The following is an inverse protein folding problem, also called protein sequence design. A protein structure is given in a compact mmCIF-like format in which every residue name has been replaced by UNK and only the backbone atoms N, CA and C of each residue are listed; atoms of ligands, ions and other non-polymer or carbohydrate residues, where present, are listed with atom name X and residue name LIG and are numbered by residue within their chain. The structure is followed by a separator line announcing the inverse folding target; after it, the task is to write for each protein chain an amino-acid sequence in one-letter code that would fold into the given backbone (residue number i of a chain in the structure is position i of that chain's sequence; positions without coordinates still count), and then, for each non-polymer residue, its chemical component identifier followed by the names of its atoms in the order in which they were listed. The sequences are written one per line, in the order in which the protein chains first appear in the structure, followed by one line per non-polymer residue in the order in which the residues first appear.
data_IF_941107132517
#
_entry.id   IF_941107132517
#
_cell.length_a   1.000
_cell.length_b   1.000
_cell.length_c   1.000
_cell.angle_alpha   90.00
_cell.angle_beta   90.00
_cell.angle_gamma   90.00
#
_symmetry.space_group_name_H-M   'P 1'
#
loop_
_entity.id
_entity.type
_entity.pdbx_description
1 polymer ?
#
# COMPACT_ATOMS: atom_id res chain seq x y z
N UNK A 1 3.60 3.89 16.83
CA UNK A 1 3.34 4.01 15.90
C UNK A 1 1.68 4.34 15.07
N UNK A 2 2.07 4.65 14.30
CA UNK A 2 0.30 5.26 12.90
C UNK A 2 0.28 4.66 11.59
N UNK A 3 0.20 3.61 11.37
CA UNK A 3 0.11 3.56 9.99
C UNK A 3 -1.61 3.66 9.27
N UNK A 4 -1.05 4.52 7.97
CA UNK A 4 -2.24 4.85 7.19
C UNK A 4 -2.43 4.19 6.08
N UNK A 5 -3.63 3.29 5.83
CA UNK A 5 -3.33 2.18 4.50
C UNK A 5 -5.26 1.81 4.04
N UNK A 6 -5.46 2.44 3.33
CA UNK A 6 -6.78 1.93 3.01
C UNK A 6 -7.07 0.45 2.51
N UNK A 7 -6.28 -0.16 1.76
CA UNK A 7 -6.55 -1.38 1.09
C UNK A 7 -5.82 -2.24 2.63
N UNK A 8 -7.04 -3.22 3.09
CA UNK A 8 -7.25 -3.42 4.24
C UNK A 8 -6.52 -4.97 4.57
N UNK A 9 -5.79 -5.67 3.31
CA UNK A 9 -5.15 -7.03 3.48
C UNK A 9 -3.73 -6.06 3.57
N UNK A 10 -3.07 -5.12 3.30
CA UNK A 10 -2.40 -4.42 3.32
C UNK A 10 -1.72 -4.04 5.23
N UNK A 11 -3.26 -3.41 5.40
CA UNK A 11 -3.30 -2.76 7.08
C UNK A 11 -3.26 -3.69 7.89
N UNK A 12 -3.89 -4.80 7.57
CA UNK A 12 -3.71 -6.10 8.57
C UNK A 12 -2.35 -6.85 8.94
N UNK A 13 -1.66 -6.52 7.47
CA UNK A 13 -0.60 -7.34 7.53
C UNK A 13 0.72 -6.13 8.08
N UNK A 14 0.64 -5.01 7.76
CA UNK A 14 1.37 -4.20 8.21
C UNK A 14 1.32 -4.10 10.08
N UNK A 15 0.26 -4.16 10.54
CA UNK A 15 -0.45 -4.19 11.80
C UNK A 15 0.21 -6.11 12.42
N UNK A 16 0.38 -7.01 11.73
CA UNK A 16 0.72 -8.10 11.97
C UNK A 16 2.51 -8.02 11.86
N UNK A 17 3.29 -7.08 11.01
CA UNK A 17 4.42 -6.80 11.17
C UNK A 17 5.06 -6.14 12.36
N UNK A 18 4.18 -5.29 12.60
CA UNK A 18 4.08 -4.17 13.90
C UNK A 18 4.48 -5.06 15.22
N UNK A 19 2.74 -5.92 15.11
CA UNK A 19 2.98 -6.95 16.20
C UNK A 19 4.38 -8.17 16.33
N UNK A 20 4.77 -8.56 15.53
CA UNK A 20 6.01 -9.80 15.23
C UNK A 20 6.59 -8.89 15.82
N UNK A 21 7.00 -7.64 15.52
CA UNK A 21 8.12 -6.78 16.46
C UNK A 21 8.35 -6.36 17.49
N UNK A 22 7.21 -6.34 18.09
CA UNK A 22 6.67 -6.28 19.59
C UNK A 22 6.25 -4.47 19.71
N UNK A 23 6.20 -3.92 18.47
CA UNK A 23 5.78 -2.72 18.48
C UNK A 23 4.15 -2.04 18.58
N UNK A 24 3.69 -1.34 19.64
CA UNK A 24 2.97 -0.82 19.91
C UNK A 24 2.47 0.12 18.44
N UNK A 25 1.22 0.17 18.27
CA UNK A 25 0.55 0.93 16.76
C UNK A 25 -1.06 1.05 16.54
N UNK A 26 -1.23 1.64 15.92
CA UNK A 26 -2.45 2.02 15.28
C UNK A 26 -3.04 2.49 14.34
N UNK A 27 -4.06 1.52 14.11
CA UNK A 27 -4.35 1.30 11.99
C UNK A 27 -5.33 2.14 11.69
N UNK A 28 -5.39 3.04 10.91
CA UNK A 28 -6.28 4.00 10.47
C UNK A 28 -5.95 3.66 8.26
N UNK A 29 -7.56 3.92 8.33
CA UNK A 29 -7.59 3.51 6.61
C UNK A 29 -7.79 4.99 5.43
N UNK A 30 -7.54 6.00 6.02
CA UNK A 30 -6.98 7.28 5.19
C UNK A 30 -6.65 8.40 6.25
N UNK A 31 -5.83 9.53 5.59
CA UNK A 31 -5.13 10.61 6.11
C UNK A 31 -6.36 11.30 7.56
N UNK A 32 -7.62 11.27 6.56
CA UNK A 32 -8.36 12.19 7.98
C UNK A 32 -8.49 11.49 9.04
N UNK A 33 -8.76 9.89 9.07
CA UNK A 33 -8.91 9.79 10.54
C UNK A 33 -7.26 9.61 11.01
N UNK A 34 -6.17 9.41 10.72
CA UNK A 34 -4.73 9.84 10.88
C UNK A 34 -4.90 11.04 11.58
N UNK A 35 -5.20 12.22 10.95
CA UNK A 35 -4.80 13.46 11.78
C UNK A 35 -6.13 13.64 13.08
N UNK A 36 -7.06 12.88 12.70
CA UNK A 36 -8.36 12.51 14.14
C UNK A 36 -7.29 11.30 15.43
N UNK A 37 -6.97 10.90 15.26
CA UNK A 37 -5.82 10.09 16.11
C UNK A 37 -4.93 10.75 16.54
N UNK A 38 -4.03 11.46 16.10
CA UNK A 38 -3.28 11.92 15.90
C UNK A 38 -3.22 13.42 17.24
N UNK A 39 -4.89 13.74 17.08
CA UNK A 39 -5.00 15.00 17.80
C UNK A 39 -5.42 14.07 19.46
N UNK A 40 -5.74 12.66 19.43
CA UNK A 40 -5.70 11.93 20.61
C UNK A 40 -4.61 11.02 21.33
N UNK A 41 -3.55 11.35 20.17
CA UNK A 41 -2.34 10.01 21.02
C UNK A 41 -1.17 10.59 20.38
N UNK A 42 -0.09 10.34 21.12
CA UNK A 42 1.04 10.68 20.75
C UNK A 42 1.86 9.71 19.66
N UNK A 43 2.68 9.47 18.23
CA UNK A 43 3.38 8.66 17.85
C UNK A 43 4.42 9.18 17.24
N UNK A 44 5.82 8.22 17.46
CA UNK A 44 6.75 8.34 17.09
C UNK A 44 7.07 7.95 15.97
N UNK A 45 6.68 7.09 15.00
CA UNK A 45 6.32 7.66 13.24
C UNK A 45 5.41 7.11 13.00
N UNK A 46 4.95 7.47 11.69
CA UNK A 46 3.85 7.31 10.59
C UNK A 46 4.17 6.60 9.41
N UNK A 47 3.70 5.46 9.53
CA UNK A 47 3.61 5.15 7.96
C UNK A 47 2.47 5.12 7.17
N UNK A 48 2.80 5.95 6.03
CA UNK A 48 1.38 6.24 4.74
C UNK A 48 1.24 5.94 3.89
N UNK A 49 0.55 5.04 3.33
CA UNK A 49 0.19 5.27 1.87
C UNK A 49 0.10 6.81 1.37
N UNK A 50 0.57 6.61 0.01
CA UNK A 50 0.28 7.98 -0.60
C UNK A 50 -1.07 8.65 -0.87
N UNK A 51 -1.66 7.25 -1.59
CA UNK A 51 -3.14 7.66 -2.17
C UNK A 51 -3.88 6.74 -2.17
N UNK A 52 -5.05 7.49 -1.07
CA UNK A 52 -6.38 6.92 -0.50
C UNK A 52 -7.44 7.76 -0.68
N UNK A 53 -8.58 7.14 -0.40
CA UNK A 53 -9.91 8.11 -0.99
C UNK A 53 -9.67 9.22 0.52
N UNK A 54 -10.97 10.22 0.75
CA UNK A 54 -11.01 10.75 1.19
C UNK A 54 -10.18 11.62 1.68
N UNK A 55 -8.83 11.08 2.14
CA UNK A 55 -7.51 12.45 2.13
C UNK A 55 -6.41 11.48 2.13
N UNK A 56 -5.79 11.79 0.86
CA UNK A 56 -4.57 11.43 0.64
C UNK A 56 -3.15 11.37 1.57
N UNK A 57 -2.30 10.82 1.93
CA UNK A 57 -1.14 11.02 2.45
C UNK A 57 -0.19 11.68 1.98
N UNK A 58 -0.20 12.39 1.25
CA UNK A 58 0.79 13.89 1.01
C UNK A 58 -0.30 15.18 1.62
N UNK A 59 -1.44 15.20 1.23
CA UNK A 59 -2.62 16.21 2.15
C UNK A 59 -1.99 15.85 3.70
N UNK A 60 -2.53 14.85 3.88
CA UNK A 60 -2.35 14.50 5.39
C UNK A 60 -0.80 15.04 5.78
N UNK A 61 0.23 14.87 5.22
CA UNK A 61 1.51 14.98 5.68
C UNK A 61 1.41 16.81 5.84
N UNK A 62 1.01 17.28 4.75
CA UNK A 62 0.96 18.58 5.04
C UNK A 62 0.79 19.52 6.12
N UNK A 63 -0.66 18.80 6.72
CA UNK A 63 -1.88 19.04 7.72
C UNK A 63 -0.89 18.81 8.94
N UNK A 64 -0.37 17.85 8.91
CA UNK A 64 0.36 17.41 9.92
C UNK A 64 2.02 18.20 10.13
N UNK A 65 2.51 18.58 9.09
CA UNK A 65 3.53 19.45 9.07
C UNK A 65 3.18 20.70 9.98
N UNK A 66 1.70 21.28 9.24
CA UNK A 66 1.00 22.93 9.68
C UNK A 66 1.30 23.04 10.68
N UNK A 67 0.08 21.41 11.11
CA UNK A 67 0.16 21.72 12.77
C UNK A 67 1.19 21.37 13.92
N UNK A 68 2.40 20.34 13.62
CA UNK A 68 3.70 20.39 14.39
C UNK A 68 3.85 21.71 14.62
N UNK A 69 3.97 23.21 13.45
CA UNK A 69 4.86 24.50 13.65
C UNK A 69 3.78 25.28 14.29
N UNK A 70 2.21 25.44 14.18
CA UNK A 70 1.80 26.15 14.77
C UNK A 70 1.66 25.70 16.25
N UNK A 71 1.74 24.32 16.87
CA UNK A 71 1.76 23.83 18.35
C UNK A 71 2.87 23.72 19.08
N UNK A 72 4.15 24.11 17.96
CA UNK A 72 5.08 24.32 18.37
C UNK A 72 5.60 22.36 18.92
N UNK A 73 5.25 21.59 17.91
CA UNK A 73 5.09 20.11 18.63
C UNK A 73 6.89 20.03 18.15
N UNK A 74 7.26 18.68 18.53
CA UNK A 74 8.41 17.33 17.86
C UNK A 74 7.59 17.07 16.23
N UNK A 75 8.88 17.30 15.27
CA UNK A 75 8.06 16.41 14.08
C UNK A 75 8.34 14.98 14.03
N UNK A 76 7.58 14.63 13.86
CA UNK A 76 7.57 13.23 13.80
C UNK A 76 7.77 12.49 12.53
N UNK A 77 8.62 11.58 12.20
CA UNK A 77 8.58 10.84 10.65
C UNK A 77 7.83 10.62 10.28
N UNK A 78 7.78 10.88 9.01
CA UNK A 78 6.40 10.05 7.99
C UNK A 78 7.16 9.80 6.51
N UNK A 79 6.94 8.57 6.40
CA UNK A 79 7.54 7.47 5.89
C UNK A 79 6.14 7.18 4.49
N UNK A 80 6.38 7.41 3.72
CA UNK A 80 5.73 7.20 2.08
C UNK A 80 5.92 5.46 2.03
N UNK A 81 4.45 4.73 1.92
CA UNK A 81 4.30 3.74 1.25
C UNK A 81 4.10 4.21 -0.25
N UNK A 82 4.73 3.51 -0.97
CA UNK A 82 4.05 3.45 -2.63
C UNK A 82 4.48 2.38 -3.57
N UNK A 83 3.62 2.08 -4.38
CA UNK A 83 3.87 1.11 -5.44
C UNK A 83 4.84 1.57 -6.54
N UNK A 84 5.18 2.22 -6.67
CA UNK A 84 5.94 3.01 -7.53
C UNK A 84 7.12 4.26 -7.61
N UNK A 85 8.31 4.23 -6.94
CA UNK A 85 9.04 5.67 -7.25
C UNK A 85 9.62 6.26 -8.04
N UNK A 86 8.43 6.88 -8.57
CA UNK A 86 9.24 7.59 -9.96
C UNK A 86 9.82 9.08 -9.40
N UNK A 87 10.38 9.44 -10.07
CA UNK A 87 11.61 10.46 -10.10
C UNK A 87 9.75 12.02 -9.16
N UNK A 88 9.02 12.39 -10.25
CA UNK A 88 8.08 13.01 -9.61
C UNK A 88 7.26 12.29 -8.24
N UNK A 89 7.02 10.98 -8.07
CA UNK A 89 6.01 10.38 -6.87
C UNK A 89 7.26 10.94 -5.83
N UNK A 90 8.53 10.76 -6.03
CA UNK A 90 9.91 11.09 -4.95
C UNK A 90 9.43 12.67 -4.51
N UNK A 91 9.58 13.67 -5.53
CA UNK A 91 9.51 14.77 -5.15
C UNK A 91 8.02 15.33 -4.61
N UNK A 92 7.22 14.76 -4.94
CA UNK A 92 5.79 14.96 -4.34
C UNK A 92 6.04 14.57 -2.69
N UNK A 93 6.76 13.71 -2.67
CA UNK A 93 6.42 13.01 -1.01
C UNK A 93 7.72 14.36 -0.55
N UNK A 94 8.46 14.75 -0.58
CA UNK A 94 9.27 15.57 0.00
C UNK A 94 8.98 16.99 0.04
N UNK A 95 7.93 17.88 -1.08
CA UNK A 95 7.16 18.58 -0.82
C UNK A 95 6.17 18.44 -0.22
N UNK A 96 5.70 17.38 -0.17
CA UNK A 96 4.67 17.03 1.30
C UNK A 96 4.94 17.10 2.72
N UNK A 97 6.28 17.24 3.09
CA UNK A 97 6.98 17.08 4.07
C UNK A 97 7.39 15.59 4.51
N UNK A 98 7.09 14.80 3.71
CA UNK A 98 7.47 13.46 4.33
C UNK A 98 8.93 12.99 4.00
N UNK A 99 9.79 12.12 4.97
CA UNK A 99 11.02 12.03 5.66
C UNK A 99 11.47 11.08 4.91
N UNK A 100 10.86 9.86 4.05
CA UNK A 100 11.54 8.76 3.39
C UNK A 100 10.44 8.32 2.65
N UNK A 101 10.18 7.05 2.37
CA UNK A 101 9.59 5.99 1.16
C UNK A 101 10.05 4.75 1.21
N UNK A 102 9.24 3.87 1.14
CA UNK A 102 9.45 2.24 1.23
C UNK A 102 8.63 1.90 -0.19
N UNK A 103 8.79 0.67 -0.50
CA UNK A 103 8.08 0.23 -1.78
C UNK A 103 7.58 -0.73 -1.24
N UNK A 104 6.26 -0.70 -1.53
CA UNK A 104 5.38 -2.08 -1.84
C UNK A 104 5.83 -2.76 -2.82
N UNK A 105 5.92 -3.91 -2.45
CA UNK A 105 5.49 -5.08 -1.65
C UNK A 105 6.46 -4.81 -0.69
N UNK A 106 6.04 -4.57 0.59
CA UNK A 106 6.92 -4.40 1.98
C UNK A 106 7.32 -6.07 2.47
N UNK A 107 8.54 -6.15 2.64
CA UNK A 107 9.00 -7.34 3.42
C UNK A 107 9.21 -6.59 5.11
N UNK A 108 8.87 -7.66 6.12
CA UNK A 108 8.92 -7.94 7.30
C UNK A 108 10.28 -6.96 7.49
N UNK A 109 12.04 -7.96 6.77
CA UNK A 109 13.04 -7.43 6.91
C UNK A 109 13.27 -5.77 6.27
N UNK A 110 12.33 -5.10 5.72
CA UNK A 110 12.23 -3.99 4.86
C UNK A 110 11.78 -3.04 5.66
N UNK A 111 10.77 -3.81 6.48
CA UNK A 111 9.69 -2.88 7.68
C UNK A 111 10.82 -2.08 8.83
N UNK A 112 11.52 -3.63 8.89
CA UNK A 112 12.51 -4.00 10.49
C UNK A 112 14.01 -2.39 9.52
N UNK A 113 14.43 -2.66 8.70
CA UNK A 113 15.24 -1.84 8.32
C UNK A 113 15.06 -0.23 8.59
N UNK A 114 13.80 0.36 8.13
CA UNK A 114 13.60 1.14 8.09
C UNK A 114 13.38 1.78 9.41
N UNK A 115 12.49 0.98 10.38
CA UNK A 115 12.73 0.86 12.07
C UNK A 115 13.51 1.56 12.55
N UNK A 116 14.66 0.33 12.63
CA UNK A 116 15.83 0.65 13.29
C UNK A 116 16.39 2.09 12.63
N UNK A 117 16.19 2.92 11.38
CA UNK A 117 16.79 3.74 11.02
C UNK A 117 15.79 4.95 11.93
N UNK A 118 14.68 5.03 11.75
CA UNK A 118 14.09 6.20 12.44
C UNK A 118 13.88 5.99 14.18
N UNK A 119 13.71 4.68 14.10
CA UNK A 119 12.97 4.65 15.38
C UNK A 119 14.46 3.62 16.40
N UNK A 120 15.52 4.25 16.41
CA UNK A 120 16.62 3.71 17.17
C UNK A 120 17.00 2.96 18.60
N UNK A 121 16.03 3.20 19.15
CA UNK A 121 15.13 2.38 20.79
C UNK A 121 14.96 1.53 20.22
N UNK A 122 14.51 0.99 19.14
CA UNK A 122 13.39 -0.25 18.86
C UNK A 122 14.56 -1.40 18.14
N UNK A 123 15.52 -0.72 17.92
CA UNK A 123 16.30 -1.74 17.30
C UNK A 123 16.71 -3.35 18.20
N UNK A 124 16.72 -3.02 19.79
CA UNK A 124 17.22 -4.46 20.42
C UNK A 124 16.60 -5.40 20.41
N UNK A 125 15.09 -5.42 19.74
CA UNK A 125 13.85 -6.54 20.31
C UNK A 125 13.80 -7.45 18.72
N UNK A 126 14.72 -7.05 17.52
CA UNK A 126 14.32 -7.26 16.47
C UNK A 126 14.78 -8.76 15.76
N UNK A 127 14.22 -9.68 15.51
CA UNK A 127 15.01 -11.00 14.84
C UNK A 127 14.52 -11.08 13.16
N UNK A 128 15.62 -11.85 12.47
CA UNK A 128 15.76 -12.25 11.11
C UNK A 128 14.45 -12.99 10.35
N UNK A 129 14.07 -12.47 9.42
CA UNK A 129 12.91 -12.75 8.74
C UNK A 129 13.65 -12.87 7.23
N UNK A 130 13.32 -14.50 6.23
CA UNK A 130 13.70 -14.49 5.01
C UNK A 130 12.63 -13.40 4.09
N UNK A 131 13.57 -12.50 2.41
CA UNK A 131 12.26 -11.97 1.59
C UNK A 131 11.77 -12.74 0.69
N UNK A 132 10.32 -12.62 0.26
CA UNK A 132 9.64 -13.18 -0.69
C UNK A 132 10.76 -13.36 -2.14
N UNK A 133 10.93 -14.39 -2.65
CA UNK A 133 11.29 -14.08 -4.34
C UNK A 133 10.71 -13.35 -4.88
N UNK A 134 11.47 -12.11 -5.96
CA UNK A 134 11.01 -11.47 -6.51
C UNK A 134 10.24 -11.43 -8.03
N UNK A 135 10.29 -12.44 -8.55
CA UNK A 135 9.65 -12.59 -9.98
C UNK A 135 8.57 -13.87 -10.63
N UNK A 136 8.07 -14.46 -9.36
CA UNK A 136 6.70 -15.49 -9.87
C UNK A 136 5.71 -15.14 -8.35
N UNK A 137 4.85 -15.62 -8.64
CA UNK A 137 3.76 -15.54 -7.81
C UNK A 137 4.24 -16.52 -6.63
N UNK A 138 4.15 -16.20 -5.74
CA UNK A 138 4.64 -17.79 -4.45
C UNK A 138 2.99 -18.72 -4.18
N UNK A 139 4.51 -19.90 -3.61
CA UNK A 139 3.37 -20.97 -3.38
C UNK A 139 2.32 -20.66 -2.38
N UNK A 140 1.65 -21.52 -1.71
CA UNK A 140 1.18 -21.44 -0.27
C UNK A 140 1.91 -21.73 0.50
N UNK A 141 2.93 -22.39 0.16
CA UNK A 141 3.76 -23.11 1.48
C UNK A 141 4.90 -22.11 1.65
N UNK A 142 5.38 -21.46 0.38
CA UNK A 142 6.48 -20.26 0.75
C UNK A 142 5.70 -19.20 1.70
N UNK A 143 4.74 -18.88 1.36
CA UNK A 143 3.70 -17.76 1.90
C UNK A 143 3.49 -18.68 3.99
N UNK A 144 3.28 -19.47 3.86
CA UNK A 144 3.43 -20.55 5.29
C UNK A 144 4.54 -20.09 6.11
N UNK A 145 5.71 -20.48 5.27
CA UNK A 145 7.41 -20.55 5.56
C UNK A 145 7.70 -19.26 5.36
N UNK A 146 7.21 -18.28 4.79
CA UNK A 146 7.44 -16.61 5.13
C UNK A 146 6.74 -16.23 6.68
N UNK A 147 5.67 -16.25 6.81
CA UNK A 147 4.67 -15.78 7.69
C UNK A 147 4.86 -16.88 9.44
N UNK A 148 5.04 -18.03 9.08
CA UNK A 148 4.94 -18.44 9.92
C UNK A 148 3.97 -19.18 11.07
N UNK A 149 2.62 -18.78 10.37
CA UNK A 149 1.41 -18.53 10.62
C UNK A 149 0.69 -19.19 9.86
N UNK A 150 -0.32 -19.97 9.55
CA UNK A 150 -1.32 -20.55 8.60
C UNK A 150 -2.48 -19.26 8.29
N UNK A 151 -3.09 -19.66 9.86
CA UNK A 151 -4.25 -18.69 9.91
C UNK A 151 -3.93 -17.17 9.12
N UNK A 152 -2.69 -16.50 9.47
CA UNK A 152 -2.68 -15.17 9.33
C UNK A 152 -2.80 -15.27 7.40
N UNK A 153 -1.84 -16.24 7.04
CA UNK A 153 -2.11 -16.95 5.44
C UNK A 153 -3.46 -16.97 4.94
N UNK A 154 -4.03 -17.51 5.87
CA UNK A 154 -5.42 -17.55 4.95
C UNK A 154 -6.51 -16.48 5.33
N UNK A 155 -6.52 -15.79 6.32
CA UNK A 155 -7.19 -14.22 6.07
C UNK A 155 -6.30 -13.37 5.71
N UNK A 156 -4.78 -13.47 5.01
CA UNK A 156 -4.45 -12.46 4.27
C UNK A 156 -4.83 -13.08 2.67
N UNK A 157 -4.96 -14.38 2.15
CA UNK A 157 -5.21 -14.49 1.19
C UNK A 157 -7.03 -14.24 0.45
N UNK A 158 -7.60 -14.63 1.81
CA UNK A 158 -8.90 -14.48 2.02
C UNK A 158 -9.32 -12.71 1.45
N UNK A 159 -8.78 -12.09 2.37
CA UNK A 159 -9.03 -10.80 2.44
C UNK A 159 -8.32 -10.07 0.97
N UNK A 160 -7.14 -10.54 0.59
CA UNK A 160 -6.81 -9.86 -0.73
C UNK A 160 -7.50 -10.65 -2.18
N UNK A 161 -8.38 -11.51 -1.73
CA UNK A 161 -8.87 -12.34 -2.98
C UNK A 161 -10.43 -11.37 -3.34
N UNK A 162 -11.11 -11.16 -2.12
CA UNK A 162 -12.46 -10.27 -1.95
C UNK A 162 -12.16 -9.16 -2.69
N UNK A 163 -11.04 -8.23 -2.10
CA UNK A 163 -10.61 -6.65 -2.14
C UNK A 163 -10.34 -6.81 -3.41
N UNK A 164 -9.53 -7.49 -4.31
CA UNK A 164 -9.01 -8.06 -5.63
C UNK A 164 -10.25 -7.87 -6.63
N UNK A 165 -11.53 -9.04 -6.39
CA UNK A 165 -13.10 -9.39 -6.96
C UNK A 165 -13.65 -7.64 -6.96
N UNK A 166 -13.57 -7.29 -5.38
CA UNK A 166 -14.46 -5.87 -5.86
C UNK A 166 -13.87 -4.77 -6.21
N UNK A 167 -12.50 -4.51 -6.38
CA UNK A 167 -11.70 -3.50 -7.38
C UNK A 167 -11.74 -4.01 -8.32
N UNK A 168 -11.79 -4.87 -9.37
CA UNK A 168 -11.76 -5.72 -10.72
C UNK A 168 -13.42 -5.22 -11.06
N UNK A 169 -14.41 -5.92 -10.34
CA UNK A 169 -16.00 -5.54 -10.54
C UNK A 169 -16.05 -4.19 -10.50
N UNK A 170 -15.52 -2.96 -10.23
CA UNK A 170 -15.62 -1.67 -9.68
C UNK A 170 -14.95 -0.96 -11.38
N UNK A 171 -13.96 -1.56 -11.82
CA UNK A 171 -12.78 -1.42 -12.57
C UNK A 171 -14.13 -1.21 -14.07
N UNK A 172 -14.28 -2.75 -14.08
CA UNK A 172 -15.27 -3.07 -15.21
C UNK A 172 -16.59 -1.48 -15.21
N UNK A 173 -17.56 -1.41 -13.67
CA UNK A 173 -18.32 -0.62 -13.91
C UNK A 173 -17.28 1.01 -14.39
N UNK A 174 -17.09 1.23 -14.82
CA UNK A 174 -16.09 2.11 -14.72
C UNK A 174 -15.86 2.50 -16.37
N UNK A 175 -15.33 1.59 -16.61
CA UNK A 175 -15.11 1.47 -17.71
C UNK A 175 -16.41 1.76 -18.79
N UNK A 176 -17.37 1.06 -18.39
CA UNK A 176 -18.85 0.78 -19.14
C UNK A 176 -19.81 2.01 -18.70
N UNK A 177 -19.49 3.16 -17.55
CA UNK A 177 -20.10 4.19 -17.48
C UNK A 177 -18.87 5.15 -18.43
N UNK A 178 -17.83 5.01 -18.86
CA UNK A 178 -17.03 6.11 -19.01
C UNK A 178 -16.14 6.74 -17.91
N UNK A 179 -16.22 6.20 -16.85
CA UNK A 179 -16.42 7.39 -15.64
C UNK A 179 -14.11 7.03 -15.42
N UNK A 180 -13.67 8.19 -16.20
CA UNK A 180 -12.11 7.83 -16.35
C UNK A 180 -11.57 8.29 -14.91
N UNK A 181 -11.98 9.33 -13.83
CA UNK A 181 -11.84 8.89 -12.73
C UNK A 181 -11.41 7.38 -11.62
N UNK A 182 -12.68 6.99 -11.83
CA UNK A 182 -13.48 6.15 -11.11
C UNK A 182 -12.13 4.85 -11.62
N UNK A 183 -12.28 4.81 -12.88
CA UNK A 183 -11.13 3.91 -13.92
C UNK A 183 -9.74 4.25 -13.03
N UNK A 184 -9.25 5.34 -12.98
CA UNK A 184 -7.75 5.41 -12.40
C UNK A 184 -8.06 4.93 -10.81
N UNK A 185 -8.80 5.38 -10.46
CA UNK A 185 -8.62 5.18 -9.20
C UNK A 185 -9.17 3.27 -8.36
N UNK A 186 -9.47 2.61 -9.28
CA UNK A 186 -9.86 1.16 -9.36
C UNK A 186 -8.58 1.06 -9.54
N UNK A 187 -7.54 1.08 -10.74
CA UNK A 187 -6.89 0.11 -11.45
C UNK A 187 -5.42 0.80 -10.01
N UNK A 188 -5.51 1.69 -9.80
CA UNK A 188 -4.23 2.39 -8.54
C UNK A 188 -4.47 1.28 -7.07
N UNK A 189 -6.14 0.88 -6.83
CA UNK A 189 -6.19 -0.10 -6.00
C UNK A 189 -5.85 -1.20 -6.35
N UNK A 190 -6.21 -1.86 -7.45
CA UNK A 190 -6.14 -3.28 -8.05
C UNK A 190 -4.24 -3.26 -8.02
N UNK A 191 -3.45 -2.57 -8.26
CA UNK A 191 -2.20 -2.60 -8.17
C UNK A 191 -1.18 -2.94 -6.64
N UNK A 192 -2.00 -2.39 -5.75
CA UNK A 192 -2.05 -2.91 -5.08
C UNK A 192 -1.82 -4.02 -4.42
N UNK A 193 -3.03 -4.50 -4.44
CA UNK A 193 -3.50 -6.27 -4.82
C UNK A 193 -2.47 -7.21 -5.45
N UNK A 194 -2.25 -6.75 -6.64
CA UNK A 194 -1.31 -7.14 -7.59
C UNK A 194 -0.09 -7.44 -7.17
N UNK A 195 0.35 -6.31 -6.82
CA UNK A 195 2.11 -6.33 -6.24
C UNK A 195 2.19 -6.95 -4.71
N UNK A 196 1.36 -7.32 -3.81
CA UNK A 196 0.81 -7.33 -2.47
C UNK A 196 1.43 -9.32 -2.40
N UNK A 197 2.17 -9.84 -3.48
CA UNK A 197 2.46 -11.20 -3.20
C UNK A 197 3.48 -11.01 -4.47
N UNK A 198 3.92 -9.83 -4.94
CA UNK A 198 5.40 -9.72 -6.06
C UNK A 198 4.89 -9.35 -6.80
N UNK A 199 6.02 -8.47 -7.58
CA UNK A 199 5.70 -7.90 -8.91
C UNK A 199 6.12 -8.90 -10.07
N UNK A 200 4.64 -8.81 -10.63
CA UNK A 200 4.86 -9.45 -12.40
C UNK A 200 4.69 -8.93 -13.57
N UNK A 201 4.86 -7.90 -13.44
CA UNK A 201 4.81 -6.69 -14.79
C UNK A 201 3.37 -6.08 -14.31
N UNK A 202 2.38 -6.30 -13.80
CA UNK A 202 1.35 -6.25 -14.09
C UNK A 202 1.22 -4.48 -13.13
N UNK A 203 1.68 -4.41 -12.31
CA UNK A 203 2.12 -3.12 -11.53
C UNK A 203 2.18 -2.10 -12.77
N UNK A 204 3.43 -2.50 -13.69
CA UNK A 204 3.73 -1.06 -14.47
C UNK A 204 2.77 -1.07 -15.78
N UNK A 205 2.20 -2.41 -16.16
CA UNK A 205 1.15 -2.27 -16.99
C UNK A 205 0.05 -1.16 -16.34
N UNK A 206 -0.51 -1.42 -15.45
CA UNK A 206 -1.64 -0.67 -14.78
C UNK A 206 -1.54 0.50 -14.35
N UNK A 207 0.45 1.02 -14.62
CA UNK A 207 0.61 2.70 -14.71
C UNK A 207 0.62 2.66 -15.81
N UNK A 208 1.07 1.98 -16.60
CA UNK A 208 0.72 3.20 -18.30
C UNK A 208 -0.86 2.75 -18.53
N UNK A 209 -1.26 2.24 -18.27
CA UNK A 209 -2.54 2.75 -18.31
C UNK A 209 -3.24 3.86 -18.00
N UNK A 210 -3.07 3.97 -16.28
CA UNK A 210 -3.29 5.12 -15.51
C UNK A 210 -3.03 6.44 -16.22
N UNK A 211 -1.65 6.43 -16.81
CA UNK A 211 -0.93 7.73 -17.61
C UNK A 211 -1.70 7.74 -19.17
N UNK A 212 -2.11 6.68 -19.61
CA UNK A 212 -2.65 6.57 -21.01
C UNK A 212 -4.26 6.91 -20.42
N UNK A 213 -4.86 6.57 -20.11
CA UNK A 213 -6.53 6.79 -19.55
C UNK A 213 -6.26 8.58 -18.96
N UNK A 214 -5.79 9.05 -18.13
CA UNK A 214 -5.08 9.92 -17.90
C UNK A 214 -5.17 11.01 -18.79
N UNK A 215 -4.45 10.81 -19.94
CA UNK A 215 -4.41 12.23 -20.98
C UNK A 215 -5.51 11.28 -22.04
N UNK A 216 -5.53 10.10 -22.72
CA UNK A 216 -6.38 10.25 -23.63
C UNK A 216 -8.34 9.99 -23.23
N UNK A 217 -8.14 9.33 -21.91
CA UNK A 217 -9.61 8.62 -21.60
C UNK A 217 -9.77 7.45 -21.95
N UNK A 218 -10.61 6.80 -21.20
CA UNK A 218 -10.95 5.00 -21.63
C UNK A 218 -11.35 4.03 -23.27
N UNK A 219 -11.87 5.07 -23.77
CA UNK A 219 -12.34 4.82 -25.02
C UNK A 219 -11.41 4.63 -25.88
N UNK A 220 -10.03 5.30 -25.99
CA UNK A 220 -8.58 4.79 -27.09
C UNK A 220 -8.14 3.84 -26.69
N UNK A 221 -8.07 3.10 -25.28
CA UNK A 221 -7.70 2.65 -23.86
C UNK A 221 -8.05 1.23 -23.94
N UNK A 222 -8.94 1.00 -24.71
CA UNK A 222 -9.71 -0.29 -24.15
C UNK A 222 -9.39 -1.72 -24.73
N UNK A 223 -8.54 -1.48 -25.59
CA UNK A 223 -7.57 -2.76 -25.96
C UNK A 223 -6.69 -2.90 -25.08
N UNK A 224 -6.16 -2.09 -24.33
CA UNK A 224 -5.23 -1.80 -23.21
C UNK A 224 -5.54 -3.06 -22.04
N UNK A 225 -7.00 -1.77 -21.85
CA UNK A 225 -7.68 -2.36 -21.06
C UNK A 225 -8.22 -3.73 -20.99
N UNK A 226 -9.06 -4.42 -21.54
CA UNK A 226 -9.34 -5.43 -22.04
C UNK A 226 -8.22 -6.78 -21.92
N UNK A 227 -6.57 -6.94 -22.05
CA UNK A 227 -5.75 -6.93 -21.82
C UNK A 227 -5.36 -7.14 -20.81
N UNK A 228 -5.16 -5.91 -19.81
CA UNK A 228 -5.20 -5.85 -17.98
C UNK A 228 -6.24 -6.88 -17.67
N UNK A 229 -7.55 -7.24 -18.04
CA UNK A 229 -8.38 -7.63 -17.61
C UNK A 229 -8.52 -9.18 -17.25
N UNK A 230 -7.70 -9.53 -18.52
CA UNK A 230 -7.43 -10.87 -18.70
C UNK A 230 -6.39 -11.09 -17.19
N UNK A 231 -5.38 -10.41 -17.75
CA UNK A 231 -4.18 -10.40 -16.27
C UNK A 231 -4.60 -10.77 -15.06
N UNK A 232 -5.56 -9.89 -14.79
CA UNK A 232 -6.27 -9.64 -13.38
C UNK A 232 -7.10 -11.12 -13.38
N UNK A 233 -7.32 -11.64 -14.39
CA UNK A 233 -8.55 -12.86 -14.50
C UNK A 233 -7.42 -14.01 -13.68
N UNK A 234 -6.33 -13.99 -14.47
CA UNK A 234 -5.38 -15.11 -14.27
C UNK A 234 -5.33 -14.98 -12.89
N UNK A 235 -4.61 -13.77 -12.05
CA UNK A 235 -4.48 -13.79 -10.92
C UNK A 235 -5.36 -14.03 -9.87
N UNK A 236 -6.57 -13.40 -10.30
CA UNK A 236 -7.72 -14.33 -9.41
C UNK A 236 -8.07 -15.76 -9.51
N UNK A 237 -7.71 -16.37 -10.50
CA UNK A 237 -7.72 -17.79 -10.41
C UNK A 237 -6.69 -18.30 -9.34
N UNK A 238 -5.07 -17.79 -9.81
CA UNK A 238 -4.29 -18.12 -9.01
C UNK A 238 -4.75 -18.04 -7.36
N UNK A 239 -5.41 -16.97 -6.77
CA UNK A 239 -5.37 -16.62 -5.54
C UNK A 239 -6.47 -17.11 -5.21
N UNK A 240 -7.40 -18.41 -6.57
CA UNK A 240 -8.29 -19.51 -5.67
C UNK A 240 -7.97 -20.60 -5.69
N UNK A 241 -6.57 -20.91 -6.55
CA UNK A 241 -6.10 -22.35 -5.95
C UNK A 241 -4.76 -22.25 -5.07
N UNK A 242 -4.66 -21.48 -4.09
CA UNK A 242 -3.45 -21.19 -3.10
C UNK A 242 -4.47 -21.44 -1.84
#
# INVERSE_FOLDING_TARGET
MLVVEDHSTYRTLMGWFLQKLGLDHELVCNGQAALTVSTLRHFDLVISDCRMPVMDGYSMAREMRHRERALGRQRIPIIALTANPGVDDQQRCLDAGMDGWLLKPLSLGQLRDVLERWLPRASAAMSNAPALPAQRWPTRAELVETFKDEQVVNQMLHSLRREADEDYAALLRACRTLDKQAAIDCLHRLVGSLVFLGSTGLDARAADLIAHIRDQGIEPNRLGLEQFEQDVSRYLRYLTDL
#
